data_IF_862427864634
#
_entry.id   IF_862427864634
#
_cell.length_a   1.000
_cell.length_b   1.000
_cell.length_c   1.000
_cell.angle_alpha   90.00
_cell.angle_beta   90.00
_cell.angle_gamma   90.00
#
_symmetry.space_group_name_H-M   'P 1'
#
loop_
_entity.id
_entity.type
_entity.pdbx_description
1 polymer ?
#
# COMPACT_ATOMS: atom_id res chain seq x y z
N UNK A 1 1.77 0.26 -16.30
CA UNK A 1 1.65 -0.88 -15.68
C UNK A 1 1.79 -2.11 -16.76
N UNK A 2 3.02 -3.25 -16.76
CA UNK A 2 3.15 -4.46 -17.41
C UNK A 2 3.19 -3.83 -19.21
N UNK A 3 4.03 -2.79 -19.48
CA UNK A 3 4.51 -2.45 -20.65
C UNK A 3 3.18 -1.38 -21.05
N UNK A 4 2.22 -1.25 -20.16
CA UNK A 4 0.88 -0.85 -21.32
C UNK A 4 0.93 0.55 -20.66
N UNK A 5 0.81 1.54 -21.36
CA UNK A 5 0.46 3.45 -21.29
C UNK A 5 -0.80 3.21 -20.77
N UNK A 6 -1.49 3.61 -19.45
CA UNK A 6 -2.66 3.68 -18.90
C UNK A 6 -3.23 4.48 -19.49
N UNK A 7 -2.67 5.49 -19.96
CA UNK A 7 -3.60 6.88 -20.62
C UNK A 7 -4.00 6.66 -22.27
N UNK A 8 -3.67 5.63 -22.88
CA UNK A 8 -3.60 5.06 -23.85
C UNK A 8 -4.57 3.91 -24.22
N UNK A 9 -5.12 3.50 -22.61
CA UNK A 9 -6.31 2.21 -22.96
C UNK A 9 -7.50 2.76 -22.74
N UNK A 10 -8.19 1.91 -23.15
CA UNK A 10 -10.23 2.33 -23.85
C UNK A 10 -10.19 2.25 -22.06
N UNK A 11 -11.60 2.62 -22.01
CA UNK A 11 -12.27 2.20 -20.57
C UNK A 11 -12.78 0.52 -19.63
N UNK A 12 -12.87 0.00 -20.47
CA UNK A 12 -12.86 -1.68 -20.30
C UNK A 12 -11.58 -2.04 -20.25
N UNK A 13 -10.06 -1.64 -20.33
CA UNK A 13 -9.06 -2.39 -20.66
C UNK A 13 -8.36 -1.08 -19.14
N UNK A 14 -8.77 -0.04 -19.03
CA UNK A 14 -8.20 1.00 -18.15
C UNK A 14 -8.56 0.36 -16.65
N UNK A 15 -10.12 -0.03 -16.57
CA UNK A 15 -10.59 -0.98 -15.24
C UNK A 15 -9.72 -1.88 -15.35
N UNK A 16 -9.77 -3.09 -16.40
CA UNK A 16 -8.91 -4.17 -15.46
C UNK A 16 -7.69 -3.70 -15.79
N UNK A 17 -6.43 -2.72 -15.78
CA UNK A 17 -5.17 -1.98 -15.69
C UNK A 17 -5.23 -1.81 -13.83
N UNK A 18 -6.96 -0.94 -13.65
CA UNK A 18 -6.67 -0.31 -12.24
C UNK A 18 -7.04 -1.38 -11.08
N UNK A 19 -7.53 -2.43 -11.71
CA UNK A 19 -7.11 -4.00 -10.29
C UNK A 19 -5.84 -4.19 -10.28
N UNK A 20 -5.29 -4.05 -10.98
CA UNK A 20 -4.05 -4.75 -10.60
C UNK A 20 -3.28 -3.11 -9.69
N UNK A 21 -3.01 -2.17 -9.81
CA UNK A 21 -2.89 -1.10 -9.02
C UNK A 21 -3.67 -0.94 -7.72
N UNK A 22 -3.09 -0.72 -6.47
CA UNK A 22 -3.73 -0.28 -5.14
C UNK A 22 -3.26 0.51 -4.88
N UNK A 23 -4.19 1.77 -3.83
CA UNK A 23 -3.28 2.80 -3.77
C UNK A 23 -3.92 2.82 -1.78
N UNK A 24 -2.49 3.19 -0.99
CA UNK A 24 -2.68 3.26 0.47
C UNK A 24 -2.55 4.84 0.75
N UNK A 25 -3.77 5.31 1.07
CA UNK A 25 -3.90 6.90 1.49
C UNK A 25 -3.33 7.40 2.62
N UNK A 26 -2.87 8.53 3.15
CA UNK A 26 -2.53 8.91 4.26
C UNK A 26 -3.45 8.90 5.40
N UNK A 27 -5.12 9.36 5.11
CA UNK A 27 -5.84 9.31 6.05
C UNK A 27 -5.88 7.51 5.50
N UNK A 28 -6.27 6.66 7.02
CA UNK A 28 -6.36 5.33 6.19
C UNK A 28 -8.06 4.74 5.42
N UNK A 29 -8.41 6.04 5.51
CA UNK A 29 -9.93 5.67 5.09
C UNK A 29 -10.60 4.06 5.26
N UNK A 30 -10.95 3.63 6.46
CA UNK A 30 -11.56 2.60 6.85
C UNK A 30 -12.64 2.66 6.70
N UNK A 31 -13.69 1.64 6.49
CA UNK A 31 -14.96 1.91 7.10
C UNK A 31 -15.33 1.82 8.60
N UNK A 32 -15.31 2.95 9.33
CA UNK A 32 -16.02 2.47 10.57
C UNK A 32 -16.83 2.01 11.13
N UNK A 33 -17.86 1.79 10.42
CA UNK A 33 -18.78 0.70 10.77
C UNK A 33 -18.62 -1.08 10.52
N UNK A 34 -17.26 -1.46 10.05
CA UNK A 34 -17.07 -2.55 9.57
C UNK A 34 -15.78 -3.05 10.55
N UNK A 35 -16.34 -4.39 10.28
CA UNK A 35 -15.04 -5.19 11.35
C UNK A 35 -13.63 -4.77 10.54
N UNK A 36 -12.26 -5.03 11.40
CA UNK A 36 -11.09 -5.49 10.16
C UNK A 36 -11.32 -6.54 8.81
N UNK A 37 -11.96 -7.32 9.39
CA UNK A 37 -11.89 -8.45 8.45
C UNK A 37 -12.89 -8.01 7.52
N UNK A 38 -14.05 -7.67 7.66
CA UNK A 38 -15.17 -6.73 6.68
C UNK A 38 -14.25 -5.57 5.97
N UNK A 39 -13.56 -5.04 6.51
CA UNK A 39 -12.40 -3.64 5.63
C UNK A 39 -11.74 -4.30 4.75
N UNK A 40 -11.09 -5.61 5.48
CA UNK A 40 -10.04 -6.49 4.51
C UNK A 40 -10.92 -7.19 2.90
N UNK A 41 -12.10 -7.77 3.83
CA UNK A 41 -13.05 -8.42 2.29
C UNK A 41 -13.36 -7.32 1.54
N UNK A 42 -13.34 -6.07 2.00
CA UNK A 42 -14.64 -5.42 0.86
C UNK A 42 -14.12 -5.13 -0.68
N UNK A 43 -12.89 -5.29 -0.77
CA UNK A 43 -12.59 -5.13 -2.18
C UNK A 43 -12.69 -6.26 -3.18
N UNK A 44 -12.79 -7.66 -2.46
CA UNK A 44 -13.33 -8.95 -3.04
C UNK A 44 -14.42 -8.81 -2.84
N UNK A 45 -15.31 -8.51 -2.11
CA UNK A 45 -16.79 -8.33 -1.98
C UNK A 45 -17.23 -7.76 -3.67
N UNK A 46 -16.44 -6.57 -3.61
CA UNK A 46 -16.55 -5.90 -4.83
C UNK A 46 -16.30 -6.67 -6.30
N UNK A 47 -15.33 -7.12 -6.56
CA UNK A 47 -14.89 -8.08 -7.40
C UNK A 47 -15.76 -9.44 -6.88
N UNK A 48 -16.59 -10.05 -6.02
CA UNK A 48 -17.24 -10.88 -6.43
C UNK A 48 -16.82 -12.02 -5.93
N UNK A 49 -15.75 -11.69 -5.13
CA UNK A 49 -15.20 -13.24 -4.71
C UNK A 49 -16.02 -13.87 -3.31
N UNK A 50 -16.30 -15.64 -3.79
CA UNK A 50 -17.18 -15.81 -2.87
C UNK A 50 -16.50 -15.31 -1.61
N UNK A 51 -17.77 -15.41 -0.41
CA UNK A 51 -17.67 -15.10 0.96
C UNK A 51 -16.58 -15.66 2.02
N UNK A 52 -16.43 -17.39 1.16
CA UNK A 52 -15.80 -17.95 2.27
C UNK A 52 -14.07 -17.85 1.53
N UNK A 53 -14.24 -17.87 0.50
CA UNK A 53 -12.70 -17.44 0.22
C UNK A 53 -12.24 -15.79 0.32
N UNK A 54 -13.35 -15.17 0.24
CA UNK A 54 -12.94 -13.93 0.94
C UNK A 54 -12.52 -13.72 2.20
N UNK A 55 -13.08 -14.33 2.84
CA UNK A 55 -12.53 -14.94 4.45
C UNK A 55 -11.43 -15.33 5.13
N UNK A 56 -11.24 -16.35 4.34
CA UNK A 56 -9.81 -17.09 4.56
C UNK A 56 -9.02 -16.46 3.93
N UNK A 57 -8.60 -15.31 2.84
CA UNK A 57 -7.75 -14.49 2.50
C UNK A 57 -7.40 -13.25 3.17
N UNK A 58 -8.43 -12.71 3.81
CA UNK A 58 -8.83 -11.94 4.69
C UNK A 58 -7.85 -12.11 6.44
N UNK A 59 -8.08 -13.77 6.46
CA UNK A 59 -7.00 -13.77 7.51
C UNK A 59 -5.97 -14.47 7.37
N UNK A 60 -5.63 -14.75 6.33
CA UNK A 60 -4.15 -14.61 5.42
C UNK A 60 -3.69 -13.67 5.70
N UNK A 61 -4.48 -12.25 5.38
CA UNK A 61 -3.61 -11.14 5.31
C UNK A 61 -3.55 -10.58 7.04
N UNK A 62 -4.66 -10.80 7.91
CA UNK A 62 -4.61 -10.26 8.98
C UNK A 62 -3.23 -11.14 9.92
N UNK A 63 -3.23 -11.82 9.26
CA UNK A 63 -1.89 -12.51 9.61
C UNK A 63 -0.50 -11.93 9.32
N UNK A 64 -0.62 -11.86 7.50
CA UNK A 64 0.76 -10.87 7.30
C UNK A 64 1.05 -9.65 8.06
N UNK A 65 -0.11 -9.23 8.25
CA UNK A 65 0.66 -7.84 8.89
C UNK A 65 0.43 -7.66 10.51
N UNK A 66 0.28 -8.80 10.92
CA UNK A 66 0.40 -9.10 12.41
C UNK A 66 -0.64 -8.96 13.65
N UNK A 67 -1.37 -8.69 12.51
CA UNK A 67 -2.77 -8.94 13.58
C UNK A 67 -3.85 -9.69 13.61
N UNK A 68 -4.00 -10.99 13.74
CA UNK A 68 -4.85 -11.64 13.63
C UNK A 68 -5.47 -12.12 14.41
N UNK A 69 -5.73 -11.55 15.91
CA UNK A 69 -6.64 -10.96 16.99
C UNK A 69 -7.30 -9.99 17.08
N UNK A 70 -7.62 -8.69 15.74
CA UNK A 70 -8.28 -8.09 15.32
C UNK A 70 -9.48 -8.21 14.56
N UNK A 71 -9.42 -9.25 14.05
CA UNK A 71 -10.81 -9.76 12.95
C UNK A 71 -11.83 -9.25 13.24
N UNK A 72 -12.20 -9.26 14.21
CA UNK A 72 -13.53 -8.78 15.10
C UNK A 72 -13.84 -7.57 15.62
N UNK A 73 -12.17 -6.39 15.80
CA UNK A 73 -12.44 -5.54 15.57
C UNK A 73 -12.79 -4.32 15.47
N UNK A 74 -13.16 -3.41 15.44
CA UNK A 74 -13.63 -2.17 14.64
C UNK A 74 -12.90 -0.82 14.61
N UNK A 75 -12.51 -0.20 13.44
CA UNK A 75 -11.45 0.62 13.61
C UNK A 75 -11.24 1.67 14.61
N UNK A 76 -12.38 1.90 15.47
CA UNK A 76 -12.08 2.80 16.61
C UNK A 76 -11.52 2.08 17.52
N UNK A 77 -11.58 1.15 17.77
CA UNK A 77 -10.67 0.06 19.02
C UNK A 77 -9.34 -0.01 18.39
N UNK A 78 -8.52 0.75 17.05
CA UNK A 78 -7.47 0.25 16.82
C UNK A 78 -6.49 1.78 17.02
N UNK A 79 -5.19 1.36 17.45
CA UNK A 79 -4.27 2.55 17.49
C UNK A 79 -3.83 3.07 15.86
N UNK A 80 -3.51 4.24 15.71
CA UNK A 80 -3.36 4.79 14.17
C UNK A 80 -2.03 3.62 13.11
N UNK A 81 -1.02 2.94 13.71
CA UNK A 81 0.05 2.06 13.30
C UNK A 81 -1.16 0.64 13.11
N UNK A 82 -2.28 0.31 14.02
CA UNK A 82 -2.79 -1.13 13.53
C UNK A 82 -3.80 -0.93 12.32
N UNK A 83 -4.39 0.73 12.58
CA UNK A 83 -5.45 0.96 11.19
C UNK A 83 -4.86 1.09 10.00
N UNK A 84 -3.37 1.63 9.78
CA UNK A 84 -2.51 1.57 9.15
C UNK A 84 -2.07 0.23 8.32
N UNK A 85 -1.75 -0.69 9.07
CA UNK A 85 -1.78 -1.90 8.76
C UNK A 85 -3.04 -2.70 8.27
N UNK A 86 -3.94 -2.64 8.79
CA UNK A 86 -5.58 -3.09 7.96
C UNK A 86 -5.55 -2.50 6.60
N UNK A 87 -5.75 -0.93 6.66
CA UNK A 87 -5.15 -0.41 5.18
C UNK A 87 -4.48 -0.93 4.58
N UNK A 88 -2.98 -1.80 4.74
CA UNK A 88 -2.10 -2.34 3.87
C UNK A 88 -2.72 -3.72 3.38
N UNK A 89 -3.47 -4.75 4.76
CA UNK A 89 -4.17 -5.79 4.42
C UNK A 89 -4.98 -5.46 3.59
N UNK A 90 -6.32 -4.33 3.13
CA UNK A 90 -7.46 -4.32 2.73
C UNK A 90 -6.89 -4.21 0.72
N UNK A 91 -5.47 -3.44 0.93
CA UNK A 91 -4.91 -3.17 -0.21
C UNK A 91 -4.69 -4.38 -1.39
N UNK A 92 -3.78 -5.14 -0.39
CA UNK A 92 -3.46 -6.67 -1.02
C UNK A 92 -4.94 -7.46 -1.18
N UNK A 93 -5.81 -7.33 -1.24
CA UNK A 93 -6.79 -8.73 -0.74
C UNK A 93 -6.88 -8.95 -2.47
N UNK A 94 -6.75 -7.88 -3.36
CA UNK A 94 -6.92 -8.04 -4.29
C UNK A 94 -5.79 -8.66 -5.59
N UNK A 95 -4.54 -9.02 -4.73
CA UNK A 95 -3.36 -9.47 -5.37
C UNK A 95 -3.09 -8.21 -6.38
N UNK A 96 -2.82 -6.60 -5.96
CA UNK A 96 -2.02 -6.44 -6.52
C UNK A 96 -1.10 -6.29 -7.08
N UNK A 97 -0.74 -6.05 -8.79
CA UNK A 97 1.15 -6.08 -9.24
C UNK A 97 1.60 -4.62 -8.39
N UNK A 98 0.95 -3.08 -8.00
CA UNK A 98 1.31 -2.07 -7.60
C UNK A 98 0.64 -1.53 -6.70
N UNK A 99 1.68 -1.67 -5.72
CA UNK A 99 0.93 -1.05 -4.47
C UNK A 99 1.55 0.45 -4.20
N UNK A 100 0.55 1.78 -4.58
CA UNK A 100 0.80 2.73 -4.48
C UNK A 100 0.70 3.56 -2.95
N UNK A 101 1.64 4.14 -2.32
CA UNK A 101 1.48 4.64 -1.17
C UNK A 101 1.49 5.75 -0.71
N UNK A 102 0.71 6.96 -0.77
CA UNK A 102 0.48 8.30 -1.10
C UNK A 102 0.99 9.10 0.90
N UNK A 103 1.60 9.34 0.87
CA UNK A 103 2.15 9.68 2.71
C UNK A 103 2.07 9.22 3.62
N UNK A 104 2.06 7.13 3.13
CA UNK A 104 1.48 6.39 4.03
C UNK A 104 1.86 5.91 5.86
N UNK A 105 2.72 6.72 6.34
CA UNK A 105 3.50 6.88 7.55
C UNK A 105 3.13 8.43 7.81
N UNK A 106 2.99 9.84 7.50
CA UNK A 106 3.33 11.12 7.60
C UNK A 106 2.01 10.88 9.19
N UNK A 107 0.99 10.43 9.42
CA UNK A 107 0.39 10.63 10.17
C UNK A 107 0.80 9.62 11.55
N UNK A 108 1.73 9.09 11.50
CA UNK A 108 2.55 8.06 12.73
C UNK A 108 3.83 8.48 13.30
N UNK A 109 3.66 8.31 14.72
CA UNK A 109 5.03 8.59 15.18
C UNK A 109 6.61 7.67 14.17
N UNK A 110 7.70 8.24 14.91
CA UNK A 110 8.77 7.33 14.29
C UNK A 110 9.05 6.01 14.10
N UNK A 111 8.43 5.22 15.48
CA UNK A 111 8.83 4.40 15.65
C UNK A 111 7.92 3.28 15.07
N UNK A 112 7.04 3.52 14.92
CA UNK A 112 5.84 3.08 13.89
C UNK A 112 6.03 3.26 12.78
N UNK A 113 5.87 4.34 12.10
CA UNK A 113 6.49 4.67 10.59
C UNK A 113 7.54 3.67 10.36
N UNK A 114 8.55 3.60 11.10
CA UNK A 114 9.83 2.47 10.83
C UNK A 114 9.17 1.23 10.70
N UNK A 115 8.29 0.11 11.73
CA UNK A 115 7.78 -0.96 11.62
C UNK A 115 6.62 -0.93 10.27
N UNK A 116 5.85 -0.08 9.69
CA UNK A 116 5.11 0.06 8.42
C UNK A 116 6.06 -0.07 7.50
N UNK A 117 6.90 0.66 7.31
CA UNK A 117 8.15 0.68 6.33
C UNK A 117 9.07 -0.85 6.05
N UNK A 118 9.22 -1.22 7.30
CA UNK A 118 9.52 -3.08 7.34
C UNK A 118 8.72 -3.80 6.96
N UNK A 119 7.00 -3.45 7.38
CA UNK A 119 6.32 -4.34 6.46
C UNK A 119 6.01 -4.08 5.25
N UNK A 120 6.05 -2.99 4.55
CA UNK A 120 5.99 -2.73 3.37
C UNK A 120 7.04 -3.36 2.30
N UNK A 121 8.53 -3.49 3.00
CA UNK A 121 9.86 -3.72 2.30
C UNK A 121 9.39 -5.76 2.21
N UNK A 122 8.47 -6.14 3.82
CA UNK A 122 8.71 -7.82 3.62
C UNK A 122 7.59 -8.01 2.86
N UNK A 123 6.62 -7.26 2.50
CA UNK A 123 5.37 -7.37 1.54
C UNK A 123 6.22 -7.49 -0.55
N UNK A 124 6.70 -6.12 -0.52
CA UNK A 124 7.63 -6.25 -1.63
C UNK A 124 8.20 -7.76 -1.97
N UNK A 125 9.19 -7.82 -1.02
CA UNK A 125 9.88 -8.83 -1.36
C UNK A 125 9.29 -10.28 -1.17
N UNK A 126 8.17 -10.77 -0.39
CA UNK A 126 7.40 -11.55 -0.18
C UNK A 126 6.69 -12.24 -1.42
N UNK A 127 6.02 -11.19 -2.16
CA UNK A 127 4.50 -11.08 -2.93
C UNK A 127 5.04 -10.19 -3.98
N UNK A 128 6.27 -10.08 -4.16
CA UNK A 128 7.06 -9.56 -5.69
C UNK A 128 6.31 -8.74 -6.24
N UNK A 129 5.67 -8.08 -5.50
CA UNK A 129 4.99 -6.61 -5.99
C UNK A 129 6.19 -5.18 -6.39
N UNK A 130 5.34 -4.62 -6.88
CA UNK A 130 6.41 -3.11 -7.21
C UNK A 130 5.36 -2.71 -5.86
N UNK A 131 6.46 -1.80 -5.52
CA UNK A 131 6.14 -0.54 -4.44
C UNK A 131 6.37 0.61 -4.72
N UNK A 132 5.40 1.66 -5.27
CA UNK A 132 5.93 3.39 -5.52
C UNK A 132 5.12 4.01 -3.94
N UNK A 133 6.22 4.55 -3.11
CA UNK A 133 6.21 5.56 -2.35
C UNK A 133 6.32 6.93 -2.78
N UNK A 134 4.94 7.98 -2.72
CA UNK A 134 5.20 8.91 -2.56
C UNK A 134 5.52 9.58 -0.88
N UNK A 135 6.32 10.15 -0.71
CA UNK A 135 6.79 11.19 0.65
C UNK A 135 7.36 12.67 0.48
N UNK A 136 7.84 13.05 0.94
CA UNK A 136 8.82 14.37 1.39
C UNK A 136 10.11 14.10 2.29
N UNK A 137 9.81 12.90 2.57
CA UNK A 137 10.55 12.41 3.85
C UNK A 137 11.77 11.84 3.55
N UNK A 138 13.06 12.66 3.24
CA UNK A 138 14.31 11.80 2.46
C UNK A 138 15.21 10.56 3.31
N UNK A 139 14.58 10.50 5.00
CA UNK A 139 14.69 9.28 5.31
C UNK A 139 13.96 7.94 5.19
N UNK A 140 12.77 8.04 4.68
CA UNK A 140 12.20 7.13 4.14
C UNK A 140 12.43 6.66 3.10
N UNK A 141 12.93 7.38 1.91
CA UNK A 141 13.37 7.17 1.19
C UNK A 141 14.65 6.25 0.53
N UNK A 142 16.02 6.60 1.35
CA UNK A 142 17.18 6.53 2.04
C UNK A 142 16.74 4.67 2.44
N UNK A 143 15.57 4.81 3.52
CA UNK A 143 15.33 3.41 4.00
C UNK A 143 15.05 1.82 3.23
N UNK A 144 13.96 2.70 2.48
CA UNK A 144 13.20 1.36 2.45
C UNK A 144 13.29 1.67 0.62
N UNK A 145 13.87 2.55 -0.31
CA UNK A 145 13.44 2.66 -1.62
C UNK A 145 15.12 1.93 -2.31
N UNK A 146 14.63 1.68 -3.40
CA UNK A 146 16.07 1.46 -4.58
C UNK A 146 16.03 2.36 -5.64
N UNK A 147 15.25 2.99 -6.05
CA UNK A 147 15.35 4.13 -6.87
C UNK A 147 14.06 5.22 -7.03
N UNK A 148 14.70 6.25 -6.83
CA UNK A 148 14.16 7.76 -6.52
C UNK A 148 13.51 8.29 -8.00
N UNK A 149 12.49 9.41 -7.92
CA UNK A 149 12.45 10.07 -9.13
C UNK A 149 11.69 11.74 -7.66
N UNK A 150 12.60 12.41 -8.11
CA UNK A 150 12.32 13.77 -7.70
C UNK A 150 11.50 14.60 -8.59
N UNK A 151 10.17 15.18 -8.02
CA UNK A 151 9.18 15.74 -9.07
C UNK A 151 9.54 17.42 -8.21
N UNK A 152 9.46 18.11 -9.53
CA UNK A 152 9.41 19.70 -8.59
C UNK A 152 8.16 19.95 -10.01
N UNK A 153 7.58 21.05 -9.99
CA UNK A 153 6.51 21.69 -10.60
C UNK A 153 6.19 20.70 -11.56
N UNK A 154 5.33 19.49 -10.68
CA UNK A 154 4.49 18.53 -12.17
C UNK A 154 5.47 17.98 -12.93
N UNK A 155 6.81 18.21 -12.99
CA UNK A 155 7.84 17.66 -14.21
C UNK A 155 8.82 16.42 -13.28
N UNK A 156 9.22 15.51 -13.95
CA UNK A 156 10.65 14.79 -13.59
C UNK A 156 11.97 15.78 -13.70
N UNK A 157 12.60 16.28 -12.22
CA UNK A 157 13.81 16.83 -12.81
C UNK A 157 15.31 15.90 -12.28
N UNK A 158 14.95 14.64 -11.54
CA UNK A 158 15.83 13.95 -11.44
C UNK A 158 15.10 12.81 -10.99
N UNK A 159 15.58 11.22 -11.77
CA UNK A 159 15.77 10.25 -11.09
C UNK A 159 17.01 9.26 -11.66
N UNK A 160 16.79 8.08 -10.91
CA UNK A 160 18.16 7.25 -10.56
C UNK A 160 17.67 6.18 -9.45
N UNK A 161 18.87 5.49 -9.19
CA UNK A 161 19.14 4.68 -8.04
C UNK A 161 19.21 5.86 -7.00
N UNK A 162 18.71 5.44 -5.85
CA UNK A 162 18.79 6.13 -4.32
C UNK A 162 21.10 6.62 -4.01
N UNK A 163 20.88 5.57 -4.07
CA UNK A 163 22.73 5.52 -3.68
C UNK A 163 23.40 6.78 -4.83
N UNK A 164 22.75 6.82 -5.55
CA UNK A 164 23.60 7.70 -7.09
C UNK A 164 23.42 9.03 -6.46
N UNK A 165 21.60 9.22 -6.72
CA UNK A 165 21.29 10.87 -6.37
C UNK A 165 21.82 11.08 -4.99
N UNK A 166 22.12 10.27 -3.87
CA UNK A 166 21.97 11.34 -2.77
C UNK A 166 23.79 10.98 -2.13
N UNK A 167 24.63 10.70 -2.90
CA UNK A 167 26.46 10.37 -3.18
C UNK A 167 26.51 11.95 -4.10
N UNK A 168 25.88 12.22 -4.93
CA UNK A 168 26.08 13.58 -5.86
C UNK A 168 24.73 14.12 -5.98
N UNK A 169 24.43 14.80 -4.86
CA UNK A 169 23.27 16.24 -5.04
C UNK A 169 23.92 16.85 -6.01
N UNK A 170 23.14 17.41 -7.39
CA UNK A 170 23.07 18.31 -8.34
C UNK A 170 22.47 19.57 -7.75
#
# INVERSE_FOLDING_TARGET
>A
VNGKQMQDLRAADLRAARREITMIFQQFNLLMQRTCLRNIMFPMELAKVPGDKAAARARELLELVGLPDKADAYPAQLSGGQKQRIAIARALATDPKVLLCDEATSALDPNTTHAILQLIQKINRELGITVVIITHQMSVVEEVCNRVAILDNGTVVEEGEVQAIFSHPT
#
